data_IF_134049180535
#
_entry.id   IF_134049180535
#
_cell.length_a   1.000
_cell.length_b   1.000
_cell.length_c   1.000
_cell.angle_alpha   90.00
_cell.angle_beta   90.00
_cell.angle_gamma   90.00
#
_symmetry.space_group_name_H-M   'P 1'
#
loop_
_entity.id
_entity.type
_entity.pdbx_description
1 polymer ?
#
# COMPACT_ATOMS: atom_id res chain seq x y z
N UNK A 1 -69.98 -8.09 6.23
CA UNK A 1 -68.42 -7.17 6.40
C UNK A 1 -67.64 -7.50 7.61
N UNK A 2 -67.06 -8.65 7.43
CA UNK A 2 -65.25 -8.83 7.45
C UNK A 2 -65.02 -9.49 8.30
N UNK A 3 -63.47 -9.65 8.41
CA UNK A 3 -62.50 -9.47 7.51
C UNK A 3 -61.41 -10.82 8.29
N UNK A 4 -61.08 -11.48 7.66
CA UNK A 4 -59.84 -12.59 7.87
C UNK A 4 -59.07 -12.89 8.78
N UNK A 5 -59.45 -14.22 8.97
CA UNK A 5 -58.41 -15.70 9.38
C UNK A 5 -57.85 -16.78 8.61
N UNK A 6 -56.37 -15.86 7.52
CA UNK A 6 -55.64 -16.46 6.54
C UNK A 6 -54.58 -16.75 7.28
N UNK A 7 -54.54 -17.73 7.96
CA UNK A 7 -52.64 -17.75 7.92
C UNK A 7 -52.02 -18.39 7.22
N UNK A 8 -51.32 -17.62 6.30
CA UNK A 8 -50.31 -17.89 5.60
C UNK A 8 -49.12 -17.82 6.44
N UNK A 9 -48.61 -18.87 6.80
CA UNK A 9 -47.06 -19.33 7.56
C UNK A 9 -46.33 -18.55 6.25
N UNK A 10 -45.94 -17.90 5.78
CA UNK A 10 -45.08 -17.34 4.71
C UNK A 10 -43.59 -17.16 5.55
N UNK A 11 -43.48 -18.90 5.11
CA UNK A 11 -41.70 -19.29 5.20
C UNK A 11 -40.88 -18.04 5.04
N UNK A 12 -40.07 -17.65 5.83
CA UNK A 12 -38.75 -16.84 6.31
C UNK A 12 -37.83 -16.98 4.33
N UNK A 13 -37.97 -15.65 3.93
CA UNK A 13 -36.84 -16.40 3.00
C UNK A 13 -35.75 -17.05 3.70
N UNK A 14 -34.75 -17.57 2.92
CA UNK A 14 -33.56 -18.97 3.58
C UNK A 14 -32.57 -16.81 3.25
N UNK A 15 -31.55 -16.95 4.04
CA UNK A 15 -30.39 -16.44 3.99
C UNK A 15 -30.23 -15.96 2.78
N UNK A 16 -29.63 -15.41 1.89
CA UNK A 16 -28.94 -15.18 0.33
C UNK A 16 -27.45 -16.55 0.79
N UNK A 17 -27.44 -17.57 -0.18
CA UNK A 17 -26.42 -18.64 0.05
C UNK A 17 -25.46 -18.13 -0.86
N UNK A 18 -24.32 -17.58 -0.61
CA UNK A 18 -23.27 -17.12 -0.62
C UNK A 18 -22.94 -18.34 -1.62
N UNK A 19 -22.39 -17.95 -2.57
CA UNK A 19 -21.83 -18.40 -3.98
C UNK A 19 -20.42 -18.96 -2.95
N UNK A 20 -19.95 -20.90 -2.84
CA UNK A 20 -19.14 -21.42 -2.55
C UNK A 20 -17.43 -20.63 -3.58
N UNK A 21 -17.15 -19.77 -3.03
CA UNK A 21 -15.65 -18.75 -3.82
C UNK A 21 -15.10 -19.92 -3.50
N UNK A 22 -15.07 -21.59 -3.25
CA UNK A 22 -14.27 -22.19 -3.11
C UNK A 22 -14.05 -23.38 -4.43
N UNK A 23 -13.98 -22.55 -5.87
CA UNK A 23 -13.82 -23.84 -6.91
C UNK A 23 -12.93 -22.91 -8.35
N UNK A 24 -11.68 -22.80 -7.48
CA UNK A 24 -10.48 -23.13 -8.45
C UNK A 24 -9.50 -22.61 -8.19
N UNK A 25 -8.41 -23.63 -7.91
CA UNK A 25 -6.95 -23.44 -7.67
C UNK A 25 -6.48 -22.95 -8.85
N UNK A 26 -6.14 -21.71 -9.69
CA UNK A 26 -5.38 -20.84 -9.90
C UNK A 26 -4.52 -20.37 -9.26
N UNK A 27 -2.97 -20.15 -9.17
CA UNK A 27 -2.09 -19.04 -8.58
C UNK A 27 -3.18 -18.02 -8.52
N UNK A 28 -4.12 -17.52 -7.65
CA UNK A 28 -4.44 -16.53 -7.38
C UNK A 28 -3.30 -15.60 -7.44
N UNK A 29 -3.94 -14.28 -8.14
CA UNK A 29 -2.88 -13.17 -8.47
C UNK A 29 -3.55 -12.11 -8.25
N UNK A 30 -2.72 -11.11 -7.36
CA UNK A 30 -3.05 -10.07 -6.61
C UNK A 30 -2.41 -8.76 -7.05
N UNK A 31 -3.51 -7.61 -7.08
CA UNK A 31 -3.03 -6.32 -7.80
C UNK A 31 -2.41 -5.27 -6.98
N UNK A 32 -1.45 -4.62 -6.68
CA UNK A 32 -1.44 -3.97 -5.64
C UNK A 32 -0.71 -2.39 -6.61
N UNK A 33 -1.71 -1.45 -6.00
CA UNK A 33 -1.35 0.27 -6.62
C UNK A 33 -1.42 0.64 -5.00
N UNK A 34 -0.44 1.89 -5.85
CA UNK A 34 0.48 2.93 -5.01
C UNK A 34 0.41 4.21 -5.76
N UNK A 35 -0.33 5.22 -5.01
CA UNK A 35 -0.09 6.48 -5.73
C UNK A 35 1.26 7.94 -4.68
N UNK A 36 1.98 8.17 -5.35
CA UNK A 36 2.82 9.00 -4.49
C UNK A 36 2.71 10.56 -5.06
N UNK A 37 2.90 11.24 -3.92
CA UNK A 37 3.00 12.50 -4.57
C UNK A 37 4.99 13.08 -4.18
N UNK A 38 4.79 14.25 -4.44
CA UNK A 38 6.43 14.10 -4.20
C UNK A 38 6.70 14.76 -2.55
N UNK A 39 5.63 15.94 -2.44
CA UNK A 39 5.42 16.69 -1.49
C UNK A 39 4.81 16.02 0.20
N UNK A 40 5.14 15.19 1.20
CA UNK A 40 4.40 14.55 1.93
C UNK A 40 3.23 15.80 2.57
N UNK A 41 3.85 16.64 2.81
CA UNK A 41 2.95 18.19 3.81
C UNK A 41 1.95 18.48 2.89
N UNK A 42 2.24 18.53 1.15
CA UNK A 42 0.90 18.87 0.53
C UNK A 42 -0.36 17.58 0.69
N UNK A 43 0.41 16.84 0.62
CA UNK A 43 -0.56 15.59 0.66
C UNK A 43 -1.64 15.24 2.00
N UNK A 44 -1.37 15.92 3.29
CA UNK A 44 -1.93 15.84 4.55
C UNK A 44 -2.99 17.32 4.06
N UNK A 45 -3.21 17.92 3.54
CA UNK A 45 -4.00 19.27 3.03
C UNK A 45 -5.13 18.17 3.02
N UNK A 46 -6.50 19.06 3.82
CA UNK A 46 -7.61 18.59 2.98
C UNK A 46 -8.13 18.22 2.01
N UNK A 47 -7.95 18.47 1.15
CA UNK A 47 -7.76 17.74 -0.41
C UNK A 47 -5.51 17.51 -1.17
N UNK A 48 -5.72 16.41 -1.14
CA UNK A 48 -4.43 15.74 -1.75
C UNK A 48 -3.72 16.37 -2.81
N UNK A 49 -2.92 17.56 -2.98
CA UNK A 49 -2.52 18.58 -3.94
C UNK A 49 -0.77 17.46 -4.54
N UNK A 50 -0.28 17.55 -5.78
CA UNK A 50 0.64 17.35 -6.06
C UNK A 50 0.59 18.24 -7.39
N UNK A 51 1.84 19.26 -6.32
CA UNK A 51 2.25 19.66 -7.46
C UNK A 51 3.63 19.22 -9.04
N UNK A 52 3.04 19.22 -10.30
CA UNK A 52 4.08 18.41 -10.84
C UNK A 52 5.12 19.58 -11.77
N UNK A 53 4.90 21.23 -11.63
CA UNK A 53 5.82 21.81 -11.60
C UNK A 53 7.18 21.93 -11.30
N UNK A 54 6.72 21.82 -9.86
CA UNK A 54 8.21 21.54 -8.86
C UNK A 54 8.39 20.16 -8.64
N UNK A 55 7.38 19.24 -8.61
CA UNK A 55 7.62 17.86 -8.21
C UNK A 55 6.97 16.72 -9.15
N UNK A 56 6.57 15.99 -8.62
CA UNK A 56 6.51 14.78 -9.32
C UNK A 56 5.24 13.73 -8.61
N UNK A 57 4.41 12.99 -9.02
CA UNK A 57 3.30 12.14 -9.13
C UNK A 57 3.80 11.17 -9.67
N UNK A 58 3.70 9.76 -8.60
CA UNK A 58 4.06 8.40 -9.25
C UNK A 58 3.15 7.71 -8.73
N UNK A 59 3.36 6.47 -9.85
CA UNK A 59 1.79 5.39 -9.94
C UNK A 59 2.39 3.99 -10.17
N UNK A 60 2.36 3.15 -9.05
CA UNK A 60 3.30 2.22 -8.53
C UNK A 60 2.10 0.95 -8.83
N UNK A 61 2.04 0.33 -9.98
CA UNK A 61 1.22 -0.86 -9.83
C UNK A 61 2.15 -2.41 -10.18
N UNK A 62 1.65 -3.48 -9.06
CA UNK A 62 2.33 -3.99 -9.28
C UNK A 62 1.41 -6.00 -8.73
N UNK A 63 2.53 -6.95 -9.33
CA UNK A 63 1.48 -8.41 -9.43
C UNK A 63 2.03 -9.32 -8.55
N UNK A 64 1.89 -9.87 -7.81
CA UNK A 64 2.09 -10.67 -6.85
C UNK A 64 1.15 -12.28 -6.90
N UNK A 65 1.80 -13.34 -6.63
CA UNK A 65 0.96 -14.55 -6.31
C UNK A 65 0.96 -14.40 -4.59
N UNK A 66 1.67 -13.88 -3.83
CA UNK A 66 2.02 -13.90 -2.59
C UNK A 66 1.99 -12.59 -1.65
N UNK A 67 0.53 -12.40 -1.72
CA UNK A 67 0.25 -11.05 -0.69
C UNK A 67 0.69 -11.07 0.56
N UNK A 68 0.05 -11.97 1.07
CA UNK A 68 0.47 -12.09 2.36
C UNK A 68 2.50 -12.03 2.75
N UNK A 69 3.15 -12.74 1.80
CA UNK A 69 4.11 -12.79 1.90
C UNK A 69 5.46 -11.22 1.88
N UNK A 70 4.59 -10.52 0.62
CA UNK A 70 4.90 -9.26 0.50
C UNK A 70 4.32 -8.32 1.69
N UNK A 71 2.97 -8.30 2.02
CA UNK A 71 3.07 -7.72 3.07
C UNK A 71 4.06 -7.67 4.36
N UNK A 72 4.07 -9.52 4.90
CA UNK A 72 5.08 -9.50 6.01
C UNK A 72 6.48 -9.25 6.00
N UNK A 73 6.82 -9.57 4.78
CA UNK A 73 8.20 -9.00 4.69
C UNK A 73 9.15 -7.52 4.30
N UNK A 74 7.12 -6.58 3.86
CA UNK A 74 7.65 -5.15 3.30
C UNK A 74 7.65 -4.95 1.77
N UNK A 75 6.94 -4.54 1.46
CA UNK A 75 7.63 -3.93 -0.17
C UNK A 75 8.62 -2.69 -0.17
N UNK A 76 9.40 -3.45 -0.53
CA UNK A 76 11.02 -2.55 -0.76
C UNK A 76 11.46 -2.65 -2.03
N UNK A 77 11.30 -1.33 -2.94
CA UNK A 77 11.65 -1.05 -3.95
C UNK A 77 13.42 0.13 -4.23
N UNK A 78 14.33 -0.84 -4.71
CA UNK A 78 15.67 0.05 -5.10
C UNK A 78 15.98 -0.52 -6.25
N UNK A 79 17.01 0.51 -6.80
CA UNK A 79 17.73 0.53 -8.42
C UNK A 79 18.13 -0.64 -8.78
N UNK A 80 18.23 -2.03 -7.71
CA UNK A 80 17.81 -3.72 -7.65
C UNK A 80 16.87 -4.19 -8.73
N UNK A 81 16.07 -3.71 -8.67
CA UNK A 81 14.55 -3.85 -9.03
C UNK A 81 14.40 -3.58 -10.00
N UNK A 82 15.05 -2.53 -10.85
CA UNK A 82 14.75 -2.07 -12.12
C UNK A 82 15.38 -2.78 -13.26
N UNK A 83 14.49 -3.60 -14.09
CA UNK A 83 15.04 -4.00 -15.12
C UNK A 83 15.36 -2.75 -16.44
N UNK A 84 16.73 -2.28 -16.33
CA UNK A 84 17.35 -1.25 -17.17
C UNK A 84 16.54 -1.18 -18.93
N UNK A 85 16.46 -1.72 -19.16
CA UNK A 85 16.34 -2.32 -20.42
C UNK A 85 14.53 -2.04 -21.32
N UNK A 86 13.63 -1.45 -19.99
CA UNK A 86 12.51 -1.97 -20.15
C UNK A 86 12.42 -0.32 -19.50
N UNK A 87 13.32 0.34 -19.10
CA UNK A 87 13.15 1.82 -18.97
C UNK A 87 12.76 2.73 -19.72
N UNK A 88 12.50 3.77 -19.62
CA UNK A 88 12.54 4.77 -20.85
C UNK A 88 11.34 6.17 -19.65
N UNK A 89 11.50 6.93 -21.03
CA UNK A 89 10.87 8.64 -20.61
C UNK A 89 10.07 8.55 -21.69
N UNK A 90 9.12 9.05 -22.00
CA UNK A 90 7.87 9.57 -22.76
C UNK A 90 7.19 10.93 -22.56
N UNK A 91 6.34 11.45 -23.49
CA UNK A 91 6.31 12.80 -23.63
C UNK A 91 4.75 12.55 -24.26
N UNK A 92 3.80 13.03 -23.28
CA UNK A 92 2.07 13.17 -23.87
C UNK A 92 1.96 14.79 -23.70
N UNK A 93 0.88 15.16 -24.55
CA UNK A 93 0.27 16.68 -24.29
C UNK A 93 -0.08 16.33 -23.08
N UNK A 94 0.06 18.24 -22.68
CA UNK A 94 -0.89 18.56 -21.26
C UNK A 94 -2.15 18.72 -21.53
N UNK A 95 -3.48 18.82 -22.03
CA UNK A 95 -4.60 18.82 -22.41
C UNK A 95 -5.34 20.25 -22.53
N UNK A 96 -4.75 20.94 -21.46
CA UNK A 96 -5.09 22.41 -21.58
C UNK A 96 -4.47 23.43 -21.95
N UNK A 97 -3.39 23.47 -22.25
CA UNK A 97 -1.97 24.24 -22.72
C UNK A 97 -1.46 24.03 -24.18
N UNK A 98 -1.55 24.72 -25.10
CA UNK A 98 -0.96 24.72 -26.41
C UNK A 98 0.93 24.57 -25.94
N UNK A 99 1.27 23.58 -26.43
CA UNK A 99 3.08 23.70 -25.93
C UNK A 99 3.26 23.06 -24.59
N UNK A 100 2.65 22.61 -23.51
CA UNK A 100 2.84 21.72 -22.42
C UNK A 100 3.00 20.80 -22.43
N UNK A 101 4.00 19.75 -21.60
CA UNK A 101 4.16 18.66 -22.08
C UNK A 101 4.19 17.68 -20.66
N UNK A 102 3.77 16.67 -20.58
CA UNK A 102 3.89 15.73 -19.25
C UNK A 102 5.10 15.11 -19.26
N UNK A 103 6.36 15.14 -18.73
CA UNK A 103 7.16 13.96 -18.82
C UNK A 103 6.89 12.90 -17.85
N UNK A 104 6.60 11.57 -18.78
CA UNK A 104 6.39 10.12 -17.75
C UNK A 104 7.38 9.24 -17.88
N UNK A 105 8.65 9.57 -16.69
CA UNK A 105 9.32 8.38 -16.56
C UNK A 105 8.98 7.01 -16.30
N UNK A 106 9.28 5.90 -17.06
CA UNK A 106 8.73 4.46 -16.64
C UNK A 106 9.70 3.59 -16.38
N UNK A 107 9.69 2.89 -15.60
CA UNK A 107 10.69 1.81 -14.85
C UNK A 107 9.83 0.14 -14.80
N UNK A 108 10.21 -0.90 -15.54
CA UNK A 108 9.72 -1.98 -15.23
C UNK A 108 10.45 -2.36 -13.73
N UNK A 109 9.81 -3.00 -13.14
CA UNK A 109 9.96 -3.38 -11.98
C UNK A 109 9.89 -5.05 -11.50
N UNK A 110 10.85 -5.76 -11.14
CA UNK A 110 10.62 -7.36 -10.59
C UNK A 110 11.38 -7.05 -8.96
N UNK A 111 10.71 -8.27 -8.17
CA UNK A 111 11.14 -8.93 -7.25
C UNK A 111 10.81 -10.19 -6.66
N UNK A 112 11.38 -10.48 -6.12
CA UNK A 112 11.21 -12.07 -5.90
C UNK A 112 9.55 -12.93 -5.87
N UNK A 113 9.12 -12.02 -5.77
CA UNK A 113 7.48 -12.68 -5.50
C UNK A 113 6.74 -11.84 -6.49
N UNK A 114 7.22 -10.54 -7.10
CA UNK A 114 6.06 -9.75 -7.81
C UNK A 114 6.67 -8.92 -8.79
N UNK A 115 6.00 -8.59 -10.06
CA UNK A 115 6.54 -7.93 -10.86
C UNK A 115 5.67 -6.44 -11.76
N UNK A 116 6.11 -5.19 -11.55
CA UNK A 116 5.46 -3.74 -11.60
C UNK A 116 5.82 -3.33 -12.22
N UNK A 117 4.97 -2.46 -12.74
CA UNK A 117 5.84 -0.97 -13.32
C UNK A 117 5.38 0.17 -12.44
N UNK A 118 6.21 0.75 -12.71
CA UNK A 118 6.51 3.04 -11.76
C UNK A 118 6.26 3.70 -13.40
N UNK A 119 5.10 4.45 -12.67
CA UNK A 119 4.94 5.51 -13.89
C UNK A 119 4.88 6.88 -13.02
N UNK A 120 6.05 7.56 -13.50
CA UNK A 120 6.68 9.15 -12.88
C UNK A 120 6.19 10.25 -13.54
N UNK A 121 4.85 10.94 -12.71
CA UNK A 121 5.03 12.12 -14.20
C UNK A 121 5.01 13.04 -13.43
N UNK A 122 5.59 14.07 -14.37
CA UNK A 122 5.76 15.65 -13.78
C UNK A 122 5.67 16.32 -15.17
N UNK A 123 5.74 17.83 -14.92
CA UNK A 123 5.96 18.68 -16.28
C UNK A 123 7.56 19.36 -16.29
N UNK A 124 8.55 19.05 -15.34
CA UNK A 124 9.99 19.04 -15.34
C UNK A 124 10.79 18.19 -15.82
N UNK A 125 11.44 17.99 -16.89
CA UNK A 125 11.97 17.65 -17.47
C UNK A 125 13.61 17.13 -16.36
N UNK A 126 13.82 18.35 -15.75
CA UNK A 126 14.98 17.95 -14.44
C UNK A 126 14.14 17.33 -13.69
N UNK A 127 13.32 17.32 -13.40
CA UNK A 127 12.81 16.30 -12.26
C UNK A 127 12.06 14.77 -12.67
N UNK A 128 12.03 14.77 -14.26
CA UNK A 128 11.99 13.12 -14.51
C UNK A 128 13.28 12.66 -14.22
N UNK A 129 14.25 13.15 -15.33
CA UNK A 129 15.55 12.82 -15.40
C UNK A 129 16.40 12.28 -14.19
N UNK A 130 16.30 13.50 -13.37
CA UNK A 130 16.68 12.85 -11.75
C UNK A 130 16.03 11.89 -10.81
N UNK A 131 14.70 11.90 -11.28
CA UNK A 131 13.89 10.78 -10.63
C UNK A 131 15.00 9.54 -10.18
N UNK A 132 14.71 9.05 -8.96
CA UNK A 132 15.45 7.98 -8.55
C UNK A 132 14.26 7.08 -8.16
N UNK A 133 14.03 5.68 -7.95
CA UNK A 133 13.31 5.02 -7.32
C UNK A 133 13.54 4.75 -5.45
N UNK A 134 14.46 5.91 -5.42
CA UNK A 134 15.10 5.62 -3.95
C UNK A 134 13.91 6.72 -3.60
N UNK A 135 13.43 7.75 -4.22
CA UNK A 135 12.99 8.61 -3.88
C UNK A 135 11.41 8.15 -3.11
N UNK A 136 11.00 6.89 -3.46
CA UNK A 136 9.71 6.54 -3.36
C UNK A 136 10.03 6.30 -1.52
N UNK A 137 8.62 6.54 -1.25
CA UNK A 137 8.57 6.14 0.60
C UNK A 137 7.28 6.39 1.41
N UNK A 138 6.67 5.27 2.19
CA UNK A 138 5.71 5.25 2.63
C UNK A 138 5.16 6.69 2.75
N UNK A 139 5.62 7.06 3.48
CA UNK A 139 4.39 8.85 4.12
C UNK A 139 4.95 9.70 3.09
N UNK A 140 5.04 9.54 1.35
CA UNK A 140 4.89 10.18 0.30
C UNK A 140 3.63 9.22 -0.43
N UNK A 141 3.01 8.23 -0.03
CA UNK A 141 2.12 7.28 -0.31
C UNK A 141 0.75 7.98 0.12
N UNK A 142 -0.31 8.72 -0.65
CA UNK A 142 -1.55 9.18 -0.49
C UNK A 142 -2.63 8.33 -0.87
N UNK A 143 -2.55 7.37 -2.12
CA UNK A 143 -3.36 6.06 -2.23
C UNK A 143 -2.66 5.00 -2.18
N UNK A 144 -3.24 3.80 -1.59
CA UNK A 144 -2.81 2.46 -1.42
C UNK A 144 -3.88 1.74 -1.41
N UNK A 145 -3.67 0.29 -2.67
CA UNK A 145 -4.92 -0.76 -2.27
C UNK A 145 -4.34 -2.15 -3.47
N UNK A 146 -4.80 -3.23 -2.47
CA UNK A 146 -4.83 -4.34 -2.80
C UNK A 146 -5.96 -4.99 -3.45
N UNK A 147 -6.13 -5.78 -4.53
CA UNK A 147 -7.20 -6.29 -4.64
C UNK A 147 -6.40 -7.60 -5.14
N UNK A 148 -7.97 -8.40 -5.25
CA UNK A 148 -7.78 -9.99 -6.20
C UNK A 148 -8.13 -9.34 -7.40
N UNK A 149 -6.68 -9.66 -8.29
CA UNK A 149 -6.85 -9.23 -10.03
C UNK A 149 -8.37 -10.36 -10.61
N UNK A 150 -8.40 -11.43 -10.18
CA UNK A 150 -9.28 -12.37 -10.94
C UNK A 150 -10.91 -11.70 -10.74
N UNK A 151 -11.02 -11.26 -9.25
CA UNK A 151 -11.94 -11.03 -9.25
C UNK A 151 -12.66 -9.40 -9.13
N UNK A 152 -13.38 -8.60 -9.69
CA UNK A 152 -13.66 -7.72 -8.86
C UNK A 152 -14.30 -7.44 -7.60
N UNK A 153 -14.02 -6.36 -7.63
CA UNK A 153 -14.61 -5.38 -6.02
C UNK A 153 -14.08 -6.76 -4.75
N UNK A 154 -12.92 -7.47 -4.42
CA UNK A 154 -12.28 -7.82 -4.11
C UNK A 154 -11.28 -7.43 -3.51
N UNK A 155 -11.05 -6.31 -2.39
CA UNK A 155 -9.92 -5.94 -1.80
C UNK A 155 -9.59 -6.77 -0.59
N UNK A 156 -8.08 -6.59 -0.24
CA UNK A 156 -7.46 -7.34 0.78
C UNK A 156 -7.13 -5.95 1.55
N UNK A 157 -6.16 -4.79 0.59
CA UNK A 157 -5.94 -3.96 1.45
C UNK A 157 -6.62 -2.45 0.57
N UNK A 158 -6.74 -1.57 2.10
CA UNK A 158 -7.66 -0.02 1.24
C UNK A 158 -6.73 1.05 2.41
N UNK A 159 -6.28 2.15 1.47
CA UNK A 159 -5.04 3.41 2.16
C UNK A 159 -5.94 4.27 1.27
N UNK A 160 -6.28 5.46 2.18
CA UNK A 160 -6.91 6.61 1.54
C UNK A 160 -6.04 7.75 2.58
N UNK A 161 -5.18 8.59 2.12
CA UNK A 161 -4.58 9.63 3.34
C UNK A 161 -5.90 10.35 3.69
N UNK A 162 -7.21 10.79 3.02
CA UNK A 162 -7.93 11.72 3.01
C UNK A 162 -8.88 11.28 3.42
N UNK A 163 -9.28 9.60 3.63
CA UNK A 163 -10.57 8.97 4.40
C UNK A 163 -9.28 8.33 5.31
N UNK A 164 -9.20 8.42 6.49
CA UNK A 164 -8.63 7.37 7.18
C UNK A 164 -9.77 6.21 7.64
N UNK A 165 -10.75 6.82 7.81
CA UNK A 165 -11.90 5.87 8.48
C UNK A 165 -12.14 4.45 7.57
N UNK A 166 -11.75 4.79 6.59
CA UNK A 166 -11.70 3.10 5.76
C UNK A 166 -10.75 2.72 5.06
N UNK A 167 -9.54 3.38 5.52
CA UNK A 167 -8.42 2.43 5.54
C UNK A 167 -8.60 0.82 6.71
N UNK A 168 -7.96 -0.22 5.75
CA UNK A 168 -8.30 -1.43 6.38
C UNK A 168 -7.04 -2.12 5.47
N UNK A 169 -7.16 -3.46 6.45
CA UNK A 169 -6.08 -4.47 5.69
C UNK A 169 -6.96 -5.94 6.36
N UNK A 170 -7.59 -6.35 5.06
CA UNK A 170 -8.44 -7.21 5.65
C UNK A 170 -8.16 -8.75 5.77
N UNK A 171 -6.50 -8.74 6.04
CA UNK A 171 -5.90 -9.88 5.61
C UNK A 171 -4.53 -10.00 7.24
N UNK A 172 -4.14 -9.35 7.51
CA UNK A 172 -3.33 -8.93 8.79
C UNK A 172 -3.65 -8.14 9.79
N UNK A 173 -5.19 -7.50 9.22
CA UNK A 173 -6.02 -6.77 10.48
C UNK A 173 -4.52 -5.38 10.80
N UNK A 174 -4.43 -5.07 12.03
CA UNK A 174 -3.43 -4.05 12.65
C UNK A 174 -1.98 -4.13 12.46
N UNK A 175 -1.89 -5.50 11.84
CA UNK A 175 -0.16 -5.90 11.92
C UNK A 175 0.50 -4.64 11.34
N UNK A 176 1.51 -4.00 11.92
CA UNK A 176 2.37 -3.14 11.13
C UNK A 176 3.02 -3.57 10.15
N UNK A 177 3.20 -2.87 8.53
CA UNK A 177 3.75 -3.45 7.71
C UNK A 177 5.33 -2.13 7.53
N UNK A 178 5.67 -2.91 6.80
CA UNK A 178 7.17 -2.08 6.29
C UNK A 178 7.67 -1.88 4.95
N UNK A 179 8.26 -1.01 4.47
CA UNK A 179 8.52 -0.34 2.83
C UNK A 179 7.73 0.91 2.32
N UNK A 180 6.75 0.37 1.72
CA UNK A 180 6.17 1.15 0.35
C UNK A 180 4.65 1.26 1.20
N UNK A 181 4.15 0.18 2.47
CA UNK A 181 3.21 0.08 3.18
C UNK A 181 2.85 1.42 3.83
N UNK A 182 2.07 2.44 3.96
CA UNK A 182 1.66 3.20 4.27
C UNK A 182 0.90 3.33 5.84
N UNK A 183 0.28 2.13 5.88
CA UNK A 183 -0.36 1.59 7.00
C UNK A 183 -0.45 0.16 6.81
N UNK A 184 -1.39 -0.61 8.07
CA UNK A 184 -0.54 0.12 9.59
C UNK A 184 1.05 0.49 9.90
N UNK A 185 1.13 1.21 10.45
CA UNK A 185 2.78 1.65 11.07
C UNK A 185 3.36 0.96 12.30
N UNK A 186 4.29 1.09 12.74
CA UNK A 186 4.66 0.85 13.57
C UNK A 186 5.03 2.37 14.26
N UNK A 187 4.11 2.48 15.51
CA UNK A 187 4.06 4.23 16.26
C UNK A 187 6.18 3.98 16.41
N UNK A 188 6.42 5.36 15.83
CA UNK A 188 8.03 5.87 15.95
C UNK A 188 7.98 5.69 17.78
N UNK A 189 9.03 4.96 18.32
CA UNK A 189 9.12 4.97 19.40
C UNK A 189 9.74 6.40 19.98
N UNK A 190 8.53 7.21 21.06
CA UNK A 190 9.60 8.21 21.55
C UNK A 190 10.71 7.71 22.33
N UNK A 191 11.42 8.42 22.16
CA UNK A 191 13.09 8.72 22.75
C UNK A 191 13.12 7.85 24.48
N UNK A 192 11.70 8.32 24.78
CA UNK A 192 11.46 7.96 26.43
C UNK A 192 11.29 6.04 26.59
N UNK A 193 10.22 6.03 25.47
CA UNK A 193 10.26 4.25 25.10
C UNK A 193 11.44 3.68 24.75
N UNK A 194 12.42 4.27 24.40
CA UNK A 194 13.54 3.46 23.50
C UNK A 194 14.29 3.53 25.14
N UNK A 195 14.45 4.54 25.95
CA UNK A 195 14.94 4.66 27.25
C UNK A 195 14.51 3.68 27.85
N UNK A 196 13.09 3.42 28.21
CA UNK A 196 12.01 2.41 29.06
C UNK A 196 12.76 0.96 28.50
N UNK A 197 12.80 0.63 27.17
CA UNK A 197 13.45 -0.78 27.04
C UNK A 197 14.94 -0.65 26.98
N UNK A 198 15.53 -0.06 26.94
CA UNK A 198 17.05 -0.25 27.28
C UNK A 198 17.32 -0.72 28.43
N UNK A 199 16.28 0.33 29.37
CA UNK A 199 16.58 -0.36 30.85
C UNK A 199 15.84 -1.59 31.33
N UNK A 200 14.79 -1.79 30.90
CA UNK A 200 14.45 -3.63 30.98
C UNK A 200 15.12 -4.51 30.57
N UNK A 201 15.81 -4.04 29.65
CA UNK A 201 16.57 -5.10 29.01
C UNK A 201 18.16 -5.02 29.85
N UNK A 202 18.61 -4.35 30.44
CA UNK A 202 19.64 -3.73 31.61
C UNK A 202 19.03 -4.85 32.75
N UNK A 203 18.15 -4.33 33.56
CA UNK A 203 17.12 -5.43 34.64
C UNK A 203 16.89 -6.71 34.47
N UNK A 204 16.87 -6.78 33.45
CA UNK A 204 16.91 -8.21 32.84
C UNK A 204 18.60 -9.42 33.06
N UNK A 205 19.06 -8.90 32.55
CA UNK A 205 20.38 -9.54 32.50
C UNK A 205 21.28 -9.55 34.07
N UNK A 206 20.42 -8.35 34.62
CA UNK A 206 21.32 -8.54 35.91
C UNK A 206 20.69 -9.53 37.34
N UNK A 207 19.35 -9.54 36.85
CA UNK A 207 18.37 -11.02 37.70
C UNK A 207 18.97 -12.14 37.15
N UNK A 208 19.49 -12.38 36.23
CA UNK A 208 19.97 -13.84 35.64
C UNK A 208 21.37 -13.90 35.88
N UNK A 209 21.99 -12.88 35.89
CA UNK A 209 23.76 -13.38 36.78
C UNK A 209 23.52 -13.53 38.12
N UNK A 210 22.56 -12.95 38.82
CA UNK A 210 22.96 -12.89 40.68
C UNK A 210 21.71 -14.50 40.89
N UNK A 211 21.36 -15.25 39.60
CA UNK A 211 21.01 -16.38 39.83
C UNK A 211 22.66 -17.32 40.61
N UNK A 212 23.06 -17.36 39.40
CA UNK A 212 24.27 -18.31 38.99
C UNK A 212 25.28 -17.90 40.43
N UNK A 213 25.74 -16.93 41.36
CA UNK A 213 26.49 -17.22 41.74
C UNK A 213 25.89 -17.71 43.16
N UNK A 214 24.73 -18.20 43.32
CA UNK A 214 24.05 -19.26 44.27
C UNK A 214 24.30 -20.69 44.51
N UNK A 215 24.77 -21.26 43.32
CA UNK A 215 24.94 -22.51 43.47
C UNK A 215 26.56 -23.32 43.96
#
# INVERSE_FOLDING_TARGET
MGLFDFINRASAPSPPSFPNLCSSFGTKSWKVDLSFGSDPDMLKEKVPMVNLTTGWQAHLVLYTSDIIGLMRKGLYVSQKNVIVEESCLTMRPYRQENNTYYYDRQYALTGPSWKGNLVVTTLSCPVATNFRVEHLSADKVYHCYASDYSRDLCWAYNFMIEKPEVNANYILDDTPLEGLWPWPRKEPLTQDMEKEREQEREKGETEEGDMIDLL
#
